data_IF_335739725705
#
_entry.id   IF_335739725705
#
_cell.length_a   1.000
_cell.length_b   1.000
_cell.length_c   1.000
_cell.angle_alpha   90.00
_cell.angle_beta   90.00
_cell.angle_gamma   90.00
#
_symmetry.space_group_name_H-M   'P 1'
#
loop_
_entity.id
_entity.type
_entity.pdbx_description
1 polymer ?
#
# COMPACT_ATOMS: atom_id res chain seq x y z
N UNK A 1 21.56 49.84 -2.06
CA UNK A 1 20.83 49.15 -1.29
C UNK A 1 19.57 49.19 -2.15
N UNK A 2 19.05 48.83 -3.49
CA UNK A 2 17.95 48.58 -4.19
C UNK A 2 18.55 47.63 -4.54
N UNK A 3 19.69 47.54 -4.96
CA UNK A 3 20.22 46.35 -5.69
C UNK A 3 20.76 45.39 -5.07
N UNK A 4 20.75 45.24 -3.66
CA UNK A 4 20.54 43.91 -2.47
C UNK A 4 19.09 43.50 -2.00
N UNK A 5 18.22 44.79 -2.60
CA UNK A 5 16.83 44.22 -2.54
C UNK A 5 16.27 43.36 -3.46
N UNK A 6 16.82 43.21 -4.53
CA UNK A 6 17.09 42.78 -6.04
C UNK A 6 17.27 41.49 -5.91
N UNK A 7 18.68 41.41 -5.07
CA UNK A 7 19.66 39.78 -4.78
C UNK A 7 18.52 39.31 -3.99
N UNK A 8 17.93 39.56 -2.71
CA UNK A 8 17.04 38.96 -2.01
C UNK A 8 15.90 38.28 -2.78
N UNK A 9 15.25 39.11 -3.49
CA UNK A 9 14.30 38.42 -3.92
C UNK A 9 14.60 37.23 -4.67
N UNK A 10 15.15 37.08 -5.27
CA UNK A 10 15.54 35.65 -6.19
C UNK A 10 16.00 34.47 -5.17
N UNK A 11 16.38 35.18 -4.38
CA UNK A 11 16.50 33.90 -3.02
C UNK A 11 16.36 33.46 -2.29
N UNK A 12 15.11 34.48 -2.22
CA UNK A 12 13.67 34.15 -1.48
C UNK A 12 12.78 33.41 -2.09
N UNK A 13 12.43 33.68 -3.79
CA UNK A 13 11.99 32.60 -4.64
C UNK A 13 12.45 31.13 -4.76
N UNK A 14 14.12 31.25 -4.42
CA UNK A 14 14.41 29.80 -4.87
C UNK A 14 13.98 29.15 -3.76
N UNK A 15 14.30 30.23 -2.25
CA UNK A 15 13.38 29.24 -1.06
C UNK A 15 12.64 28.47 -1.06
N UNK A 16 11.62 29.29 -1.88
CA UNK A 16 9.91 29.19 -1.46
C UNK A 16 9.91 28.27 -2.76
N UNK A 17 10.78 27.84 -3.87
CA UNK A 17 10.80 26.93 -4.73
C UNK A 17 10.93 25.67 -4.05
N UNK A 18 11.72 25.87 -3.47
CA UNK A 18 12.58 24.69 -2.66
C UNK A 18 11.19 23.54 -1.83
N UNK A 19 10.80 24.66 -0.95
CA UNK A 19 9.82 24.03 0.10
C UNK A 19 8.24 23.75 -0.84
N UNK A 20 8.21 24.14 -2.29
CA UNK A 20 6.72 23.86 -2.62
C UNK A 20 7.08 23.02 -3.66
N UNK A 21 8.32 22.24 -3.57
CA UNK A 21 8.44 21.14 -4.45
C UNK A 21 7.16 19.58 -3.51
N UNK A 22 7.55 19.38 -2.11
CA UNK A 22 6.70 18.61 -0.94
C UNK A 22 4.98 19.07 -0.98
N UNK A 23 4.49 20.59 -1.43
CA UNK A 23 3.05 21.27 -1.12
C UNK A 23 2.34 21.12 -3.08
N UNK A 24 3.60 20.78 -3.42
CA UNK A 24 3.42 20.72 -5.36
C UNK A 24 2.83 19.26 -5.22
N UNK A 25 3.59 18.26 -4.85
CA UNK A 25 3.39 16.80 -4.88
C UNK A 25 1.91 16.57 -3.76
N UNK A 26 1.71 17.08 -2.81
CA UNK A 26 0.42 17.52 -2.11
C UNK A 26 -0.68 17.76 -2.76
N UNK A 27 -0.60 18.84 -3.46
CA UNK A 27 -1.66 19.56 -4.36
C UNK A 27 -1.95 18.49 -5.13
N UNK A 28 -1.19 18.01 -5.98
CA UNK A 28 -1.36 17.50 -6.98
C UNK A 28 -2.23 16.48 -6.49
N UNK A 29 -1.50 15.49 -5.26
CA UNK A 29 -2.91 13.83 -4.62
C UNK A 29 -3.99 14.31 -4.21
N UNK A 30 -3.93 15.66 -3.63
CA UNK A 30 -5.52 15.88 -3.39
C UNK A 30 -6.20 16.48 -4.20
N UNK A 31 -5.83 16.92 -5.21
CA UNK A 31 -7.00 17.39 -6.80
C UNK A 31 -7.47 16.30 -6.88
N UNK A 32 -6.29 15.06 -7.51
CA UNK A 32 -6.90 13.69 -7.45
C UNK A 32 -7.53 13.09 -6.96
N UNK A 33 -7.46 13.43 -5.48
CA UNK A 33 -8.68 12.58 -4.17
C UNK A 33 -9.52 13.63 -4.51
N UNK A 34 -9.55 14.89 -4.77
CA UNK A 34 -11.02 15.72 -4.93
C UNK A 34 -11.21 15.26 -6.22
N UNK A 35 -10.97 14.99 -7.51
CA UNK A 35 -11.99 15.03 -8.72
C UNK A 35 -12.16 13.03 -8.68
N UNK A 36 -11.34 12.89 -8.05
CA UNK A 36 -11.93 11.42 -7.75
C UNK A 36 -12.93 10.86 -6.60
N UNK A 37 -12.71 11.88 -5.65
CA UNK A 37 -13.62 11.43 -4.42
C UNK A 37 -15.13 11.02 -4.37
N UNK A 38 -15.51 11.89 -5.05
CA UNK A 38 -17.11 12.24 -5.34
C UNK A 38 -17.30 10.84 -5.81
N UNK A 39 -16.96 9.94 -7.20
CA UNK A 39 -17.04 8.62 -7.61
C UNK A 39 -16.27 7.50 -6.83
N UNK A 40 -15.23 8.15 -5.53
CA UNK A 40 -14.85 7.01 -4.74
C UNK A 40 -15.57 7.10 -3.78
N UNK A 41 -15.82 8.16 -3.02
CA UNK A 41 -17.03 8.15 -1.69
C UNK A 41 -18.16 8.03 -2.06
N UNK A 42 -18.70 7.69 -3.35
CA UNK A 42 -20.21 7.28 -3.87
C UNK A 42 -20.04 5.28 -4.06
N UNK A 43 -19.10 5.06 -4.28
CA UNK A 43 -18.20 3.46 -4.49
C UNK A 43 -18.13 3.10 -3.08
N UNK A 44 -16.83 3.63 -2.46
CA UNK A 44 -16.39 3.68 -1.52
C UNK A 44 -17.79 3.05 0.50
N UNK A 45 -18.58 4.08 -0.03
CA UNK A 45 -19.87 3.36 1.04
C UNK A 45 -20.26 1.89 0.68
N UNK A 46 -19.59 1.54 -0.82
CA UNK A 46 -20.14 -0.12 -0.35
C UNK A 46 -18.74 -0.96 -1.07
N UNK A 47 -17.58 -0.82 -0.97
CA UNK A 47 -16.67 -1.30 -0.76
C UNK A 47 -16.21 -1.67 0.44
N UNK A 48 -15.99 -2.78 1.28
CA UNK A 48 -15.10 -3.38 1.95
C UNK A 48 -14.17 -4.03 2.16
N UNK A 49 -13.00 -3.93 2.87
CA UNK A 49 -11.84 -5.23 2.34
C UNK A 49 -12.72 -6.23 2.94
N UNK A 50 -12.45 -7.83 2.34
CA UNK A 50 -12.09 -8.82 2.75
C UNK A 50 -11.36 -9.59 3.21
N UNK A 51 -10.89 -9.76 4.21
CA UNK A 51 -9.33 -10.57 4.76
C UNK A 51 -10.05 -11.76 5.47
N UNK A 52 -9.08 -12.79 4.95
CA UNK A 52 -9.31 -14.27 5.03
C UNK A 52 -7.47 -14.69 5.72
N UNK A 53 -7.17 -15.90 6.49
CA UNK A 53 -6.21 -16.27 6.75
C UNK A 53 -6.56 -17.70 6.29
N UNK A 54 -5.82 -18.14 5.39
CA UNK A 54 -5.69 -19.79 5.15
C UNK A 54 -3.84 -20.17 5.81
N UNK A 55 -4.43 -22.04 5.83
CA UNK A 55 -3.30 -22.27 6.43
C UNK A 55 -3.16 -23.84 6.11
N UNK A 56 -1.30 -23.97 5.20
CA UNK A 56 -1.69 -25.02 5.03
C UNK A 56 -0.36 -26.20 5.74
N UNK A 57 -0.47 -27.43 5.97
CA UNK A 57 0.60 -27.73 6.12
C UNK A 57 1.89 -27.84 4.67
N UNK A 58 2.76 -27.45 5.49
CA UNK A 58 4.38 -27.82 4.88
C UNK A 58 4.50 -26.10 4.67
N UNK A 59 5.48 -25.94 3.68
CA UNK A 59 5.87 -24.67 3.04
C UNK A 59 5.02 -23.60 2.52
N UNK A 60 4.35 -23.73 2.15
CA UNK A 60 3.54 -23.09 0.84
C UNK A 60 1.56 -23.29 1.61
N UNK A 61 1.80 -21.50 1.46
CA UNK A 61 -0.33 -21.36 1.39
C UNK A 61 -0.35 -20.43 0.28
N UNK A 62 -1.44 -20.91 -0.08
CA UNK A 62 -2.19 -20.24 -1.29
C UNK A 62 -3.90 -19.70 -1.34
N UNK A 63 -3.60 -18.39 -1.86
CA UNK A 63 -5.07 -17.59 -1.52
C UNK A 63 -5.68 -18.15 -2.30
N UNK A 64 -7.19 -18.46 -2.20
CA UNK A 64 -8.39 -18.29 -3.07
C UNK A 64 -8.07 -16.93 -4.22
N UNK A 65 -8.55 -17.61 -5.46
CA UNK A 65 -8.42 -17.00 -6.14
C UNK A 65 -9.21 -15.77 -6.02
N UNK A 66 -8.70 -14.24 -6.54
CA UNK A 66 -9.31 -13.08 -6.44
C UNK A 66 -8.68 -12.12 -4.68
N UNK A 67 -7.81 -12.94 -4.25
CA UNK A 67 -7.35 -12.39 -3.26
C UNK A 67 -5.84 -12.65 -3.68
N UNK A 68 -5.53 -11.17 -2.83
CA UNK A 68 -3.88 -10.68 -2.67
C UNK A 68 -3.79 -11.38 -1.32
N UNK A 69 -2.20 -11.34 -1.55
CA UNK A 69 -1.40 -11.86 0.32
C UNK A 69 -1.19 -10.64 0.54
N UNK A 70 -1.33 -9.88 2.32
CA UNK A 70 -1.35 -9.28 2.64
C UNK A 70 0.07 -9.33 3.51
N UNK A 71 0.34 -10.68 3.58
CA UNK A 71 1.04 -11.06 4.80
C UNK A 71 1.08 -12.63 5.07
N UNK A 72 2.36 -12.96 5.73
CA UNK A 72 2.29 -14.42 6.07
C UNK A 72 3.16 -14.66 7.31
N UNK A 73 2.47 -16.02 7.43
CA UNK A 73 2.95 -16.41 8.68
C UNK A 73 3.21 -17.86 8.76
N UNK A 74 4.66 -18.41 9.55
CA UNK A 74 5.39 -19.26 9.64
C UNK A 74 5.41 -20.13 10.41
N UNK A 75 5.49 -21.27 10.81
CA UNK A 75 5.25 -22.16 12.27
C UNK A 75 6.56 -22.35 12.51
N UNK A 76 7.07 -23.12 13.44
CA UNK A 76 8.03 -23.40 14.03
C UNK A 76 9.18 -22.58 14.25
N UNK A 77 8.51 -21.18 14.64
CA UNK A 77 9.72 -19.91 14.76
C UNK A 77 10.79 -19.74 13.85
N UNK A 78 9.83 -19.75 12.49
CA UNK A 78 10.39 -19.23 11.25
C UNK A 78 9.86 -17.83 11.04
N UNK A 79 11.30 -16.95 10.68
CA UNK A 79 10.76 -15.71 10.46
C UNK A 79 10.83 -15.59 9.00
N UNK A 80 11.25 -15.98 8.28
CA UNK A 80 12.14 -15.69 6.76
C UNK A 80 10.74 -16.40 5.70
N UNK A 81 9.97 -15.61 5.03
CA UNK A 81 8.84 -16.04 4.15
C UNK A 81 9.53 -14.89 2.64
N UNK A 82 9.08 -15.40 1.81
CA UNK A 82 8.81 -15.15 0.04
C UNK A 82 7.39 -15.17 -0.41
N UNK A 83 6.81 -14.12 -1.33
CA UNK A 83 5.59 -14.44 -2.21
C UNK A 83 5.65 -14.79 -3.50
N UNK A 84 5.15 -16.08 -3.89
CA UNK A 84 5.20 -16.61 -5.22
C UNK A 84 4.00 -16.28 -5.63
N UNK A 85 4.50 -15.96 -7.22
CA UNK A 85 3.06 -15.67 -8.28
C UNK A 85 1.66 -14.91 -7.40
N UNK A 86 2.38 -13.72 -6.52
CA UNK A 86 1.49 -12.91 -6.14
C UNK A 86 0.40 -13.62 -5.07
N UNK A 87 0.31 -14.52 -4.92
CA UNK A 87 -0.91 -15.51 -4.35
C UNK A 87 -0.79 -16.71 -3.54
N UNK A 88 0.76 -16.79 -3.26
CA UNK A 88 1.15 -17.74 -2.58
C UNK A 88 2.03 -17.28 -1.24
N UNK A 89 2.12 -17.64 -0.37
CA UNK A 89 3.22 -17.75 0.81
C UNK A 89 4.01 -19.16 1.02
N UNK A 90 5.25 -18.96 0.89
CA UNK A 90 6.59 -19.98 1.02
C UNK A 90 7.11 -19.03 2.24
N UNK A 91 7.23 -20.10 3.08
CA UNK A 91 8.03 -20.04 4.27
C UNK A 91 9.47 -20.91 3.97
N UNK A 92 10.59 -20.40 3.94
CA UNK A 92 12.39 -20.55 3.70
C UNK A 92 12.85 -21.30 4.89
N UNK A 93 12.43 -21.44 5.43
CA UNK A 93 12.59 -22.53 6.97
C UNK A 93 12.42 -24.23 6.47
N UNK A 94 13.29 -24.76 6.48
CA UNK A 94 13.55 -26.53 6.09
C UNK A 94 12.69 -26.71 7.31
N UNK A 95 11.96 -28.23 6.76
CA UNK A 95 11.03 -28.88 7.78
C UNK A 95 9.92 -27.93 8.35
N UNK A 96 9.48 -27.18 7.71
CA UNK A 96 8.09 -26.19 7.82
C UNK A 96 6.64 -27.14 8.30
N UNK A 97 6.37 -27.03 9.14
CA UNK A 97 5.25 -27.69 9.70
C UNK A 97 3.70 -27.33 9.08
N UNK A 98 3.70 -26.09 9.43
CA UNK A 98 2.35 -25.22 8.64
C UNK A 98 2.97 -23.75 7.93
N UNK A 99 2.30 -23.14 7.26
CA UNK A 99 2.22 -21.74 6.44
C UNK A 99 0.67 -21.31 6.55
N UNK A 100 0.73 -19.77 6.81
CA UNK A 100 0.17 -19.27 6.89
C UNK A 100 -0.20 -18.13 5.89
N UNK A 101 -1.11 -17.52 5.04
CA UNK A 101 -1.17 -16.72 4.54
C UNK A 101 -2.44 -15.79 4.59
N UNK A 102 -2.19 -14.65 5.05
CA UNK A 102 -3.33 -13.45 5.21
C UNK A 102 -3.94 -13.04 3.65
N UNK A 103 -4.79 -13.24 3.26
CA UNK A 103 -5.21 -13.09 2.10
C UNK A 103 -6.46 -11.76 2.11
N UNK A 104 -6.44 -10.89 1.32
CA UNK A 104 -7.32 -9.77 0.97
C UNK A 104 -8.03 -9.48 0.02
N UNK A 105 -8.92 -9.18 -0.08
CA UNK A 105 -9.63 -8.58 -1.49
C UNK A 105 -10.67 -7.56 -1.00
N UNK A 106 -11.04 -6.33 -1.98
CA UNK A 106 -12.35 -5.88 -1.85
C UNK A 106 -13.03 -5.93 -2.72
N UNK A 107 -14.49 -5.93 -1.86
CA UNK A 107 -15.22 -6.58 -1.99
C UNK A 107 -16.38 -5.37 -2.09
N UNK A 108 -17.41 -5.92 -2.81
CA UNK A 108 -18.79 -4.83 -3.01
C UNK A 108 -19.55 -5.22 -2.72
N UNK A 109 -20.18 -4.13 -1.61
CA UNK A 109 -21.53 -4.63 -0.44
C UNK A 109 -22.79 -4.31 -1.43
N UNK A 110 -24.05 -4.56 -0.91
CA UNK A 110 -24.82 -3.98 -0.66
C UNK A 110 -25.30 -3.46 -1.89
N UNK A 111 -25.32 -3.92 -3.21
CA UNK A 111 -25.45 -3.16 -4.52
C UNK A 111 -27.07 -3.89 -5.00
#
# INVERSE_FOLDING_TARGET
MKALSFLLLPVLGLLVSSKTLCPVDEAIDAKIQESTSSLILGALGNIVLNCQTVTSRGDLATCPAGFAITGCTCGSACGSWDVRAETTCHCQCAGMDWTGARCCRLQVTGA
#
